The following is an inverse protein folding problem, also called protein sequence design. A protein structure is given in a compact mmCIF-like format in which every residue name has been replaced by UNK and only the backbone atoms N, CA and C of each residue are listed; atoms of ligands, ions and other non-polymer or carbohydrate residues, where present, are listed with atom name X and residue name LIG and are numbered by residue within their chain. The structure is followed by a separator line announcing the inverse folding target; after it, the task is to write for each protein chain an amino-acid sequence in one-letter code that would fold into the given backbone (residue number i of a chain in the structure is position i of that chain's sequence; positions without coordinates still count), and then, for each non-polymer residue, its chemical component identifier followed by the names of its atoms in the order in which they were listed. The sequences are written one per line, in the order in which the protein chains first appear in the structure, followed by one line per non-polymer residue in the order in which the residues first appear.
data_IF_706975544890
#
_entry.id   IF_706975544890
#
_cell.length_a   1.000
_cell.length_b   1.000
_cell.length_c   1.000
_cell.angle_alpha   90.00
_cell.angle_beta   90.00
_cell.angle_gamma   90.00
#
_symmetry.space_group_name_H-M   'P 1'
#
loop_
_entity.id
_entity.type
_entity.pdbx_description
1 polymer ?
#
# COMPACT_ATOMS: atom_id res chain seq x y z
N UNK A 1 22.18 12.95 24.91
CA UNK A 1 21.07 12.10 23.80
C UNK A 1 22.42 11.35 22.95
N UNK A 2 23.55 11.41 22.90
CA UNK A 2 24.71 11.52 22.05
C UNK A 2 25.01 10.04 22.73
N UNK A 3 25.13 10.14 24.35
CA UNK A 3 25.98 8.96 25.23
C UNK A 3 25.02 7.61 24.92
N UNK A 4 23.55 8.20 24.60
CA UNK A 4 23.20 6.82 24.80
C UNK A 4 23.11 5.82 23.96
N UNK A 5 23.12 6.76 22.67
CA UNK A 5 23.66 6.52 21.47
C UNK A 5 24.71 5.23 21.44
N UNK A 6 25.89 5.77 22.06
CA UNK A 6 27.16 5.17 21.60
C UNK A 6 27.04 4.18 22.45
N UNK A 7 26.15 4.00 23.27
CA UNK A 7 26.16 3.27 24.89
C UNK A 7 25.22 1.73 23.88
N UNK A 8 24.52 2.13 23.41
CA UNK A 8 23.87 1.01 22.32
C UNK A 8 24.57 0.62 21.28
N UNK A 9 25.67 1.15 20.70
CA UNK A 9 26.16 1.22 19.17
C UNK A 9 27.53 0.47 20.33
N UNK A 10 27.60 0.30 21.25
CA UNK A 10 29.02 -0.01 21.86
C UNK A 10 28.76 -1.79 22.28
N UNK A 11 27.39 -1.86 22.71
CA UNK A 11 26.97 -2.83 23.10
C UNK A 11 26.51 -4.16 21.67
N UNK A 12 26.39 -3.22 20.52
CA UNK A 12 25.79 -4.20 19.18
C UNK A 12 27.16 -4.59 18.54
N UNK A 13 28.26 -4.04 18.96
CA UNK A 13 29.53 -3.74 17.98
C UNK A 13 30.06 -5.72 18.60
N UNK A 14 30.03 -5.87 19.88
CA UNK A 14 30.33 -7.56 20.40
C UNK A 14 29.59 -8.92 20.03
N UNK A 15 27.86 -8.21 19.67
CA UNK A 15 27.06 -9.42 19.32
C UNK A 15 27.28 -9.71 17.87
N UNK A 16 27.46 -9.23 17.12
CA UNK A 16 27.11 -9.54 15.61
C UNK A 16 28.11 -10.69 15.32
N UNK A 17 28.85 -11.11 15.76
CA UNK A 17 29.64 -12.34 15.12
C UNK A 17 28.33 -13.94 15.30
N UNK A 18 26.94 -13.79 15.96
CA UNK A 18 26.25 -14.77 16.56
C UNK A 18 24.80 -14.55 15.69
N UNK A 19 24.35 -13.96 14.34
CA UNK A 19 23.26 -13.31 14.30
C UNK A 19 22.48 -14.11 13.18
N UNK A 20 21.01 -14.66 13.17
CA UNK A 20 20.26 -15.45 12.74
C UNK A 20 20.16 -14.11 12.09
N UNK A 21 19.43 -14.19 10.76
CA UNK A 21 18.43 -12.77 9.95
C UNK A 21 18.14 -12.84 8.63
N UNK A 22 17.07 -12.54 8.32
CA UNK A 22 16.10 -12.93 7.34
C UNK A 22 15.93 -11.44 6.27
N UNK A 23 15.57 -11.37 5.30
CA UNK A 23 15.40 -10.79 4.08
C UNK A 23 14.48 -10.98 3.37
N UNK A 24 13.74 -9.82 3.05
CA UNK A 24 12.21 -10.01 1.97
C UNK A 24 12.18 -9.19 1.37
N UNK A 25 12.25 -8.90 -0.19
CA UNK A 25 12.13 -7.97 -1.09
C UNK A 25 10.72 -8.66 -1.83
N UNK A 26 9.91 -7.35 -1.75
CA UNK A 26 8.61 -7.32 -2.89
C UNK A 26 8.54 -6.46 -3.55
N UNK A 27 7.73 -6.55 -4.67
CA UNK A 27 7.28 -5.85 -5.14
C UNK A 27 5.34 -6.28 -6.19
N UNK A 28 4.46 -5.41 -6.00
CA UNK A 28 3.08 -5.97 -6.34
C UNK A 28 2.32 -4.51 -6.70
N UNK A 29 1.44 -4.62 -7.68
CA UNK A 29 0.79 -4.04 -8.26
C UNK A 29 -0.72 -4.54 -8.32
N UNK A 30 -1.99 -3.95 -7.87
CA UNK A 30 -3.02 -4.56 -7.80
C UNK A 30 -4.06 -3.52 -8.22
N UNK A 31 -5.19 -3.80 -8.93
CA UNK A 31 -6.63 -2.93 -9.55
C UNK A 31 -7.71 -3.86 -9.21
N UNK A 32 -8.99 -3.11 -9.21
CA UNK A 32 -9.90 -4.22 -9.17
C UNK A 32 -10.85 -4.10 -10.88
N UNK A 33 -10.17 -2.67 -11.12
CA UNK A 33 -10.88 -2.23 -12.70
C UNK A 33 -9.92 -2.26 -13.83
N UNK A 34 -9.14 -1.56 -13.51
CA UNK A 34 -7.52 -1.58 -14.68
C UNK A 34 -6.67 -2.49 -14.79
N UNK A 35 -7.24 -3.10 -16.40
CA UNK A 35 -6.03 -4.18 -16.66
C UNK A 35 -4.75 -3.94 -16.38
N UNK A 36 -3.90 -4.82 -16.74
CA UNK A 36 -2.43 -4.54 -17.34
C UNK A 36 -2.37 -3.60 -18.43
N UNK A 37 -3.14 -3.56 -19.47
CA UNK A 37 -2.44 -3.27 -20.22
C UNK A 37 -2.92 -1.37 -20.46
N UNK A 38 -4.44 -1.12 -19.66
CA UNK A 38 -4.70 0.27 -19.37
C UNK A 38 -4.35 1.07 -18.52
N UNK A 39 -3.78 0.05 -17.87
CA UNK A 39 -2.81 0.89 -16.39
C UNK A 39 -1.39 1.03 -17.48
N UNK A 40 -0.81 0.06 -18.03
CA UNK A 40 0.39 1.00 -19.05
C UNK A 40 0.49 1.93 -19.78
N UNK A 41 -1.07 2.21 -20.48
CA UNK A 41 -1.56 3.33 -21.21
C UNK A 41 -1.29 4.33 -20.67
N UNK A 42 -2.00 4.33 -19.30
CA UNK A 42 -2.08 5.54 -18.85
C UNK A 42 -1.09 6.09 -18.20
N UNK A 43 0.21 4.86 -17.87
CA UNK A 43 1.12 5.49 -17.19
C UNK A 43 2.34 6.00 -18.16
N UNK A 44 2.40 4.99 -19.59
CA UNK A 44 3.49 5.04 -20.92
C UNK A 44 3.27 5.93 -22.00
N UNK A 45 1.63 6.77 -21.96
CA UNK A 45 0.83 7.15 -23.20
C UNK A 45 0.54 6.65 -24.23
N UNK A 46 -0.08 6.66 -24.77
CA UNK A 46 -0.58 5.75 -26.26
C UNK A 46 -2.45 6.00 -26.33
N UNK A 47 -2.48 5.22 -27.57
CA UNK A 47 -3.91 5.16 -28.19
C UNK A 47 -4.73 4.58 -26.97
N UNK A 48 -5.45 4.82 -25.98
CA UNK A 48 -6.51 3.95 -25.47
C UNK A 48 -8.02 3.55 -26.39
N UNK A 49 -7.73 2.69 -26.66
CA UNK A 49 -9.02 1.89 -27.20
C UNK A 49 -10.56 1.82 -26.55
N UNK A 50 -11.68 2.09 -27.09
CA UNK A 50 -12.86 2.43 -26.33
C UNK A 50 -13.55 0.95 -25.71
N UNK A 51 -12.84 -0.40 -26.39
CA UNK A 51 -13.35 -1.23 -25.24
C UNK A 51 -12.44 -1.88 -24.30
N UNK A 52 -11.21 -0.83 -23.96
CA UNK A 52 -10.47 -1.00 -22.88
C UNK A 52 -11.06 -0.60 -21.74
N UNK A 53 -11.42 0.65 -22.05
CA UNK A 53 -12.63 1.74 -21.33
C UNK A 53 -13.32 0.99 -20.60
N UNK A 54 -14.22 0.76 -21.64
CA UNK A 54 -16.04 -0.43 -21.33
C UNK A 54 -15.44 -1.80 -20.54
N UNK A 55 -14.75 -2.45 -20.68
CA UNK A 55 -14.22 -3.26 -19.83
C UNK A 55 -13.65 -2.80 -18.54
N UNK A 56 -13.18 -1.75 -18.34
CA UNK A 56 -12.75 -1.24 -17.02
C UNK A 56 -13.87 -0.96 -16.17
N UNK A 57 -14.85 -0.56 -17.32
CA UNK A 57 -16.32 0.29 -16.52
C UNK A 57 -16.59 -1.25 -15.92
N UNK A 58 -17.08 -2.23 -16.76
CA UNK A 58 -17.95 -2.93 -16.27
C UNK A 58 -16.71 -4.06 -15.63
N UNK A 59 -15.31 -3.91 -15.16
CA UNK A 59 -14.91 -4.50 -14.19
C UNK A 59 -15.00 -4.19 -12.88
N UNK A 60 -15.34 -2.87 -12.83
CA UNK A 60 -15.74 -1.46 -11.62
C UNK A 60 -17.36 -2.07 -11.31
N UNK A 61 -18.19 -2.61 -11.67
CA UNK A 61 -19.20 -2.65 -11.53
C UNK A 61 -20.16 -1.63 -10.74
N UNK A 62 -19.42 -0.15 -11.07
CA UNK A 62 -20.75 0.55 -10.40
C UNK A 62 -19.47 0.64 -8.80
N UNK A 63 -19.19 -0.08 -8.42
CA UNK A 63 -18.09 0.16 -7.36
C UNK A 63 -17.23 1.12 -7.37
N UNK A 64 -16.44 1.71 -6.57
CA UNK A 64 -14.98 2.68 -6.40
C UNK A 64 -13.82 1.56 -7.12
N UNK A 65 -13.62 2.56 -7.83
CA UNK A 65 -12.24 2.11 -8.44
C UNK A 65 -11.24 1.99 -7.53
N UNK A 66 -9.69 1.03 -7.69
CA UNK A 66 -9.32 1.10 -6.78
C UNK A 66 -7.83 0.62 -7.85
N UNK A 67 -6.66 1.56 -7.45
CA UNK A 67 -4.73 0.70 -7.57
C UNK A 67 -4.09 0.73 -6.63
N UNK A 68 -3.70 0.30 -6.21
CA UNK A 68 -2.83 0.01 -5.11
C UNK A 68 -1.33 -0.65 -5.73
N UNK A 69 -0.20 -0.20 -5.16
CA UNK A 69 0.80 -0.83 -5.57
C UNK A 69 1.85 -0.95 -3.79
N UNK A 70 2.89 -1.90 -3.77
CA UNK A 70 3.61 -1.94 -2.86
C UNK A 70 5.05 -2.30 -3.35
N UNK A 71 6.15 -1.81 -2.80
CA UNK A 71 7.30 -2.32 -3.11
C UNK A 71 7.81 -2.43 -2.05
N UNK A 72 9.30 -3.06 -1.73
CA UNK A 72 10.10 -2.84 -0.49
C UNK A 72 11.24 -3.96 -0.27
N UNK A 73 11.98 -3.40 0.73
CA UNK A 73 12.98 -4.67 1.18
C UNK A 73 13.08 -4.22 2.70
N UNK A 74 12.38 -5.36 3.65
CA UNK A 74 12.71 -5.73 5.09
C UNK A 74 13.77 -6.73 5.09
N UNK A 75 14.91 -6.26 6.17
CA UNK A 75 15.78 -7.26 6.89
C UNK A 75 15.18 -6.94 8.45
N UNK A 76 15.20 -8.22 9.16
CA UNK A 76 14.93 -8.99 10.03
C UNK A 76 16.24 -9.67 10.69
N UNK A 77 17.01 -9.09 11.90
CA UNK A 77 17.96 -9.92 12.72
C UNK A 77 17.71 -10.37 14.51
N UNK A 78 18.21 -10.90 14.87
CA UNK A 78 18.22 -11.17 15.78
C UNK A 78 19.36 -12.28 16.20
N UNK A 79 19.87 -11.79 17.39
CA UNK A 79 20.97 -11.84 18.49
C UNK A 79 20.81 -13.12 18.65
N UNK A 80 21.96 -14.61 18.69
CA UNK A 80 21.84 -15.82 19.47
C UNK A 80 22.48 -15.51 20.54
N UNK A 81 22.77 -14.15 21.41
CA UNK A 81 22.99 -14.35 22.81
C UNK A 81 21.92 -13.69 23.70
N UNK A 82 21.84 -14.32 24.27
CA UNK A 82 20.59 -13.80 25.62
C UNK A 82 21.06 -12.00 26.21
N UNK A 83 20.23 -11.48 26.49
CA UNK A 83 20.62 -10.22 27.22
C UNK A 83 20.34 -9.82 28.59
N UNK A 84 21.82 -10.10 29.21
CA UNK A 84 22.20 -9.88 30.62
C UNK A 84 21.52 -11.03 31.27
N UNK A 85 21.72 -11.85 30.88
CA UNK A 85 21.28 -13.41 31.65
C UNK A 85 19.65 -13.59 31.74
N UNK A 86 18.91 -13.14 31.11
CA UNK A 86 18.04 -12.87 31.08
C UNK A 86 17.41 -14.51 29.81
N UNK A 87 16.23 -14.41 29.37
CA UNK A 87 15.35 -15.55 28.45
C UNK A 87 15.36 -14.10 27.21
N UNK A 88 15.09 -13.11 27.20
CA UNK A 88 15.32 -12.15 25.66
C UNK A 88 16.62 -12.07 25.16
N UNK A 89 16.29 -11.90 23.80
CA UNK A 89 17.41 -11.45 22.82
C UNK A 89 17.35 -10.24 22.05
N UNK A 90 18.56 -9.59 21.72
CA UNK A 90 18.70 -8.36 21.14
C UNK A 90 18.18 -8.61 19.82
N UNK A 91 17.09 -8.01 19.05
CA UNK A 91 16.50 -7.99 17.59
C UNK A 91 16.76 -6.78 16.82
N UNK A 92 16.57 -6.24 15.75
CA UNK A 92 16.05 -5.47 15.10
C UNK A 92 15.49 -5.24 13.84
N UNK A 93 14.99 -4.68 12.67
CA UNK A 93 14.67 -4.24 11.65
C UNK A 93 15.01 -3.31 11.19
N UNK A 94 15.59 -3.16 9.60
CA UNK A 94 15.62 -2.70 8.55
C UNK A 94 14.38 -2.54 7.46
N UNK A 95 13.68 -1.00 7.48
CA UNK A 95 12.66 -1.57 6.26
C UNK A 95 12.80 -0.43 5.59
N UNK A 96 12.77 -0.31 3.86
CA UNK A 96 12.55 0.07 2.93
C UNK A 96 11.08 -0.04 2.16
N UNK A 97 10.38 0.63 2.23
CA UNK A 97 9.12 0.76 1.59
C UNK A 97 8.30 1.76 0.53
N UNK A 98 7.55 1.38 -0.19
CA UNK A 98 6.97 2.53 -0.60
C UNK A 98 5.18 1.73 -1.35
N UNK A 99 4.44 2.63 -1.22
CA UNK A 99 3.09 2.21 -1.17
C UNK A 99 2.26 3.17 -1.39
N UNK A 100 1.27 3.20 -2.76
CA UNK A 100 -0.01 3.83 -3.12
C UNK A 100 -1.04 3.31 -3.21
N UNK A 101 -1.76 3.78 -3.13
CA UNK A 101 -3.38 3.74 -3.10
C UNK A 101 -4.19 5.07 -3.83
N UNK A 102 -5.03 4.33 -4.84
CA UNK A 102 -5.54 5.84 -5.86
C UNK A 102 -6.94 4.69 -6.46
N UNK A 103 -7.98 5.90 -6.22
CA UNK A 103 -9.03 5.48 -5.48
C UNK A 103 -10.16 6.63 -6.64
N UNK A 104 -11.10 5.92 -7.24
CA UNK A 104 -11.87 7.22 -8.14
C UNK A 104 -13.16 6.54 -7.94
N UNK A 105 -14.46 7.50 -8.62
CA UNK A 105 -15.54 6.90 -8.83
C UNK A 105 -15.96 6.44 -9.99
N UNK A 106 -16.86 5.37 -10.27
CA UNK A 106 -17.41 5.22 -11.93
C UNK A 106 -17.52 6.26 -12.56
N UNK A 107 -17.98 7.62 -12.08
CA UNK A 107 -18.56 9.10 -12.97
C UNK A 107 -16.88 9.94 -13.13
N UNK A 108 -16.05 9.60 -12.06
CA UNK A 108 -14.95 10.23 -12.22
C UNK A 108 -13.76 9.57 -13.56
N UNK A 109 -14.57 8.53 -13.04
CA UNK A 109 -13.71 7.43 -14.50
C UNK A 109 -13.54 7.86 -15.85
N UNK A 110 -15.18 7.87 -16.32
CA UNK A 110 -16.25 7.55 -17.44
C UNK A 110 -15.80 9.40 -17.74
N UNK A 111 -15.74 10.50 -17.15
CA UNK A 111 -15.58 11.84 -17.24
C UNK A 111 -14.48 12.17 -17.79
N UNK A 112 -13.39 11.05 -17.33
CA UNK A 112 -11.87 11.77 -17.80
C UNK A 112 -11.41 10.88 -19.12
N UNK A 113 -12.42 9.90 -19.06
CA UNK A 113 -11.96 8.81 -20.47
C UNK A 113 -12.61 8.93 -21.48
N UNK A 114 -14.31 9.33 -20.92
CA UNK A 114 -15.47 9.27 -22.30
C UNK A 114 -15.74 10.59 -22.55
N UNK A 115 -15.71 11.28 -21.25
CA UNK A 115 -16.63 12.78 -21.73
C UNK A 115 -17.80 12.89 -20.81
N UNK A 116 -18.18 13.72 -20.66
CA UNK A 116 -19.91 13.89 -20.59
C UNK A 116 -20.92 14.01 -21.44
N UNK A 117 -20.98 12.93 -22.26
CA UNK A 117 -21.88 12.62 -23.36
C UNK A 117 -23.18 11.53 -22.86
N UNK A 118 -22.23 10.71 -21.70
CA UNK A 118 -23.16 9.76 -20.98
C UNK A 118 -24.09 10.24 -19.86
N UNK A 119 -23.63 11.55 -19.57
CA UNK A 119 -24.32 12.47 -17.86
C UNK A 119 -24.78 13.04 -18.13
N UNK A 120 -25.55 13.38 -19.10
CA UNK A 120 -26.60 14.25 -19.66
C UNK A 120 -27.83 14.15 -18.65
N UNK A 121 -28.28 15.18 -18.02
CA UNK A 121 -29.41 15.20 -17.09
C UNK A 121 -29.35 14.55 -15.48
N UNK A 122 -28.58 14.35 -15.38
CA UNK A 122 -27.60 13.29 -13.99
C UNK A 122 -26.50 14.59 -13.12
N UNK A 123 -26.76 14.12 -11.80
CA UNK A 123 -25.35 14.50 -11.10
C UNK A 123 -24.66 13.43 -10.89
N UNK A 124 -23.44 13.77 -11.48
CA UNK A 124 -22.17 12.90 -11.34
C UNK A 124 -21.68 12.90 -9.75
N UNK A 125 -21.00 12.32 -8.85
CA UNK A 125 -20.23 12.01 -7.48
C UNK A 125 -19.25 11.60 -7.66
N UNK A 126 -18.31 12.53 -7.17
CA UNK A 126 -16.75 12.20 -7.59
C UNK A 126 -16.02 12.52 -6.09
N UNK A 127 -17.12 12.39 -5.18
CA UNK A 127 -16.87 12.57 -3.24
C UNK A 127 -15.96 10.97 -3.32
N UNK A 128 -14.58 11.16 -2.51
CA UNK A 128 -13.67 10.11 -2.22
C UNK A 128 -12.97 9.71 -2.80
N UNK A 129 -12.81 10.44 -4.23
CA UNK A 129 -11.98 9.95 -5.11
C UNK A 129 -10.52 10.35 -4.97
N UNK A 130 -9.34 9.85 -4.39
CA UNK A 130 -7.82 9.95 -3.79
C UNK A 130 -6.95 9.33 -4.67
N UNK A 131 -5.95 9.68 -4.26
CA UNK A 131 -4.60 9.58 -4.56
C UNK A 131 -3.65 9.16 -3.22
N UNK A 132 -2.70 8.97 -2.68
CA UNK A 132 -1.76 8.94 -1.43
C UNK A 132 -1.10 7.64 -1.95
N UNK A 133 0.50 8.70 -2.23
CA UNK A 133 1.80 7.72 -1.91
C UNK A 133 2.56 8.39 -1.16
N UNK A 134 3.46 7.11 -0.29
CA UNK A 134 4.81 7.64 0.09
C UNK A 134 5.60 6.55 0.24
N UNK A 135 7.05 6.65 0.54
CA UNK A 135 8.18 6.27 0.74
C UNK A 135 8.99 6.50 2.11
N UNK A 136 9.35 5.10 2.63
CA UNK A 136 10.06 5.83 4.45
C UNK A 136 11.07 4.67 4.28
N UNK A 137 11.98 4.84 5.01
CA UNK A 137 12.89 3.58 5.48
C UNK A 137 12.65 4.32 7.38
N UNK A 138 13.10 2.48 7.48
CA UNK A 138 12.51 2.60 9.19
C UNK A 138 13.62 2.00 10.06
N UNK A 139 14.50 2.09 10.94
CA UNK A 139 15.45 1.27 11.57
C UNK A 139 14.95 1.27 12.93
N UNK A 140 14.84 -0.33 13.11
CA UNK A 140 14.13 -0.73 14.82
C UNK A 140 14.95 -1.79 15.16
N UNK A 141 15.24 -1.49 17.18
CA UNK A 141 15.94 -1.99 17.82
C UNK A 141 14.82 -2.95 18.59
N UNK A 142 14.44 -4.00 19.61
CA UNK A 142 13.88 -4.64 20.30
C UNK A 142 14.35 -5.86 20.58
N UNK A 143 13.55 -6.50 21.58
CA UNK A 143 14.10 -7.53 22.96
C UNK A 143 12.86 -8.93 22.32
N UNK A 144 13.18 -9.59 21.29
CA UNK A 144 12.28 -11.27 21.05
C UNK A 144 12.70 -11.73 22.83
N UNK A 145 11.43 -12.45 22.80
CA UNK A 145 11.45 -13.24 24.32
C UNK A 145 11.25 -14.79 23.82
N UNK A 146 11.15 -15.16 25.05
CA UNK A 146 10.70 -16.75 24.69
C UNK A 146 9.52 -16.60 23.70
N UNK A 147 9.40 -18.21 22.52
CA UNK A 147 8.53 -18.58 21.35
C UNK A 147 8.52 -17.47 20.34
N UNK A 148 9.91 -16.75 20.23
CA UNK A 148 9.92 -16.00 18.62
C UNK A 148 9.12 -14.56 18.85
N UNK A 149 8.37 -14.18 20.25
CA UNK A 149 7.78 -12.84 20.48
C UNK A 149 8.98 -11.83 20.57
N UNK A 150 8.39 -10.64 19.79
CA UNK A 150 9.30 -9.70 19.43
C UNK A 150 8.81 -8.86 19.73
N UNK A 151 9.02 -7.12 19.81
CA UNK A 151 8.71 -5.79 20.48
C UNK A 151 9.69 -5.07 19.92
N UNK A 152 9.69 -4.39 18.76
CA UNK A 152 10.50 -3.66 18.30
C UNK A 152 10.07 -1.89 18.52
N UNK A 153 10.50 -0.99 18.52
CA UNK A 153 10.93 0.37 18.55
C UNK A 153 11.80 1.11 17.36
N UNK A 154 10.91 1.75 16.78
CA UNK A 154 11.85 2.16 14.93
C UNK A 154 11.68 3.79 15.47
N UNK A 155 12.73 4.23 14.27
CA UNK A 155 12.64 5.01 13.77
C UNK A 155 12.63 5.27 12.40
N UNK A 156 11.28 6.09 12.18
CA UNK A 156 11.06 6.06 10.59
C UNK A 156 11.41 7.36 9.51
N UNK A 157 12.02 7.51 8.90
CA UNK A 157 11.86 8.74 8.02
C UNK A 157 11.52 8.27 6.12
N UNK A 158 10.16 9.46 6.21
CA UNK A 158 9.18 9.56 5.31
C UNK A 158 10.19 10.30 4.34
N UNK A 159 10.90 10.08 2.99
CA UNK A 159 11.38 10.55 2.06
C UNK A 159 10.20 11.16 1.15
N UNK A 160 9.01 10.58 1.30
CA UNK A 160 8.31 11.06 0.11
C UNK A 160 6.90 10.80 0.89
N UNK A 161 6.09 12.01 0.72
CA UNK A 161 4.41 11.84 1.00
C UNK A 161 3.88 12.64 -0.05
N UNK A 162 2.30 12.20 -0.72
CA UNK A 162 1.68 13.31 -1.27
C UNK A 162 0.29 12.14 -1.08
N UNK A 163 -0.70 13.50 -1.21
CA UNK A 163 -1.92 13.28 -1.19
C UNK A 163 -2.77 13.97 -1.40
N UNK A 164 -3.77 13.30 -2.27
CA UNK A 164 -4.86 14.32 -3.36
C UNK A 164 -6.11 13.48 -2.90
N UNK A 165 -7.29 14.59 -2.35
CA UNK A 165 -8.72 13.97 -2.31
C UNK A 165 -9.62 15.08 -3.12
N UNK A 166 -10.36 14.49 -3.14
CA UNK A 166 -11.82 14.87 -3.83
C UNK A 166 -13.39 14.65 -2.30
N UNK A 167 -12.79 15.97 -1.61
CA UNK A 167 -13.83 15.53 -0.30
C UNK A 167 -15.18 15.68 -0.92
N UNK A 168 -15.63 16.50 -1.63
CA UNK A 168 -17.10 16.88 -2.14
C UNK A 168 -17.00 16.70 -3.46
N UNK A 169 -17.25 16.80 -4.43
CA UNK A 169 -17.27 16.69 -6.11
C UNK A 169 -18.57 16.22 -6.77
N UNK A 170 -19.76 17.39 -6.93
CA UNK A 170 -20.53 16.67 -8.06
C UNK A 170 -19.91 17.92 -9.00
N UNK A 171 -20.86 16.88 -10.00
CA UNK A 171 -20.88 17.79 -11.60
C UNK A 171 -22.62 17.48 -12.36
N UNK A 172 -22.65 18.41 -13.24
CA UNK A 172 -24.25 18.52 -13.88
C UNK A 172 -23.91 19.17 -15.06
N UNK A 173 -24.58 18.22 -16.23
CA UNK A 173 -25.64 19.52 -17.07
C UNK A 173 -26.27 19.03 -17.92
N UNK A 174 -27.56 19.74 -18.12
CA UNK A 174 -28.30 19.46 -18.19
C UNK A 174 -28.74 18.77 -19.64
N UNK A 175 -29.70 17.85 -20.06
CA UNK A 175 -30.18 17.20 -21.03
C UNK A 175 -30.09 18.16 -22.42
N UNK A 176 -30.46 19.70 -22.39
CA UNK A 176 -30.44 20.20 -23.34
C UNK A 176 -29.50 20.71 -23.46
N UNK A 177 -28.04 20.87 -22.97
CA UNK A 177 -27.13 21.36 -23.09
C UNK A 177 -27.03 22.89 -22.71
N UNK A 178 -28.01 23.31 -22.22
CA UNK A 178 -28.48 24.72 -21.77
C UNK A 178 -27.50 25.22 -20.57
N UNK A 179 -27.20 24.45 -19.43
CA UNK A 179 -26.50 24.72 -18.26
C UNK A 179 -25.47 23.19 -18.11
N UNK A 180 -24.46 24.11 -16.92
CA UNK A 180 -23.51 23.25 -16.40
C UNK A 180 -23.22 23.66 -15.14
N UNK A 181 -23.16 22.99 -14.14
CA UNK A 181 -22.76 23.15 -13.09
C UNK A 181 -21.96 21.74 -12.47
N UNK A 182 -20.50 22.53 -11.56
CA UNK A 182 -19.63 21.79 -11.27
C UNK A 182 -19.33 22.21 -9.93
N UNK A 183 -19.34 21.22 -8.68
CA UNK A 183 -19.02 21.97 -7.28
C UNK A 183 -17.30 20.75 -7.03
N UNK A 184 -16.70 21.75 -6.55
CA UNK A 184 -15.38 20.78 -6.25
C UNK A 184 -15.09 21.24 -5.05
N UNK A 185 -15.01 20.41 -3.97
CA UNK A 185 -14.08 20.91 -2.57
C UNK A 185 -13.05 19.92 -2.45
N UNK A 186 -11.71 20.05 -2.72
CA UNK A 186 -10.58 19.01 -2.75
C UNK A 186 -9.68 19.80 -1.97
N UNK A 187 -8.10 18.53 -1.98
CA UNK A 187 -7.20 19.32 -1.65
C UNK A 187 -5.67 18.33 -2.95
N UNK A 188 -4.25 18.54 -2.65
CA UNK A 188 -3.83 18.08 -2.69
C UNK A 188 -2.83 18.49 -1.88
N UNK A 189 -1.72 18.21 -1.03
CA UNK A 189 -0.78 18.02 -0.17
C UNK A 189 0.78 17.09 -0.24
N UNK A 190 1.66 18.12 -0.22
CA UNK A 190 2.96 17.85 -0.49
C UNK A 190 3.37 17.40 0.88
N UNK A 191 5.09 17.35 0.83
CA UNK A 191 5.91 17.63 1.88
C UNK A 191 6.96 17.90 1.04
N UNK A 192 7.79 19.27 1.00
CA UNK A 192 9.26 19.09 0.27
C UNK A 192 10.20 18.94 0.83
N UNK A 193 10.07 18.85 2.34
CA UNK A 193 11.09 18.04 3.24
C UNK A 193 10.51 16.62 3.73
N UNK A 194 11.70 15.31 3.97
CA UNK A 194 11.59 14.33 4.82
C UNK A 194 11.01 14.39 6.02
N UNK A 195 9.78 14.12 6.34
CA UNK A 195 9.14 13.72 7.83
C UNK A 195 9.91 12.67 8.70
N UNK A 196 10.08 12.86 10.06
CA UNK A 196 10.35 11.66 10.31
C UNK A 196 9.59 11.63 11.84
N UNK A 197 9.59 10.22 12.50
CA UNK A 197 8.79 9.35 13.12
C UNK A 197 9.23 8.19 14.01
N UNK A 198 7.92 8.15 14.92
CA UNK A 198 8.24 6.62 15.57
C UNK A 198 7.19 5.96 15.18
N UNK A 199 7.55 4.36 15.19
CA UNK A 199 7.03 3.57 15.10
C UNK A 199 6.85 2.38 15.45
N UNK A 200 6.19 1.55 16.16
CA UNK A 200 6.44 0.04 16.83
C UNK A 200 5.95 -0.90 15.59
N UNK A 201 6.88 -1.80 15.90
CA UNK A 201 6.34 -3.47 15.35
C UNK A 201 6.45 -4.27 16.35
N UNK A 202 5.73 -5.62 16.26
CA UNK A 202 5.48 -6.29 17.26
C UNK A 202 5.03 -7.69 16.58
N UNK A 203 5.71 -8.89 16.90
CA UNK A 203 5.42 -9.90 16.58
C UNK A 203 5.02 -11.17 17.34
N UNK A 204 3.61 -11.56 17.57
CA UNK A 204 3.49 -12.72 18.34
C UNK A 204 3.05 -13.89 18.04
N UNK A 205 3.89 -15.41 18.73
CA UNK A 205 3.60 -16.66 18.06
C UNK A 205 2.88 -17.02 19.37
N UNK A 206 1.59 -17.74 18.86
CA UNK A 206 1.23 -18.78 20.17
C UNK A 206 0.88 -19.99 19.20
N UNK A 207 2.14 -20.55 19.99
CA UNK A 207 2.21 -21.95 19.39
C UNK A 207 1.99 -22.66 21.31
N UNK A 208 0.78 -23.96 21.04
CA UNK A 208 0.74 -24.56 21.94
C UNK A 208 0.79 -26.05 21.51
N UNK A 209 1.40 -26.54 22.52
CA UNK A 209 2.57 -27.90 22.40
C UNK A 209 0.99 -28.66 22.31
N UNK A 210 -0.32 -28.83 22.86
CA UNK A 210 -1.23 -29.92 23.05
C UNK A 210 -2.40 -29.48 21.78
N UNK A 211 -1.94 -28.37 20.86
CA UNK A 211 -2.90 -28.18 20.13
C UNK A 211 -1.89 -27.78 18.59
N UNK A 212 -2.74 -29.17 17.34
CA UNK A 212 -1.81 -29.20 16.47
C UNK A 212 -2.48 -27.70 15.58
N UNK A 213 -2.04 -26.47 15.90
CA UNK A 213 -2.30 -25.57 14.84
C UNK A 213 -1.26 -24.15 15.88
N UNK A 214 -0.67 -23.33 14.48
CA UNK A 214 0.01 -22.34 14.93
C UNK A 214 -0.76 -20.96 14.27
N UNK A 215 -0.96 -19.98 15.95
CA UNK A 215 -1.05 -18.05 15.43
C UNK A 215 -0.06 -17.58 15.57
N UNK A 216 -0.48 -16.98 14.58
CA UNK A 216 0.98 -15.86 14.53
C UNK A 216 0.10 -14.56 14.29
N UNK A 217 0.36 -13.01 15.36
CA UNK A 217 -0.19 -12.12 14.89
C UNK A 217 1.00 -11.19 14.81
N UNK A 218 0.69 -10.15 13.38
CA UNK A 218 2.28 -9.01 13.65
C UNK A 218 1.25 -7.89 13.06
N UNK A 219 2.23 -6.62 13.95
CA UNK A 219 1.83 -5.31 14.02
C UNK A 219 2.86 -4.87 13.65
N UNK A 220 2.98 -4.13 11.97
CA UNK A 220 4.09 -3.57 11.70
C UNK A 220 3.39 -2.12 11.45
N UNK A 221 4.92 -1.18 11.50
CA UNK A 221 4.59 0.15 11.34
C UNK A 221 3.44 1.02 12.17
N UNK A 222 3.00 0.57 13.35
CA UNK A 222 1.90 1.26 14.08
C UNK A 222 2.68 2.74 14.88
N UNK A 223 2.50 3.99 14.59
CA UNK A 223 3.41 4.87 14.71
C UNK A 223 2.35 5.98 14.04
N UNK A 224 3.51 7.54 13.83
CA UNK A 224 3.14 8.67 13.41
C UNK A 224 4.43 8.86 13.12
N UNK A 225 4.48 10.03 12.05
CA UNK A 225 5.46 10.83 11.58
C UNK A 225 4.70 12.28 11.59
N UNK A 226 5.66 13.61 11.84
CA UNK A 226 5.67 14.74 11.48
C UNK A 226 6.40 15.05 10.72
N UNK A 227 5.54 15.10 9.86
CA UNK A 227 5.98 16.61 8.57
C UNK A 227 6.25 17.89 8.64
N UNK A 228 7.08 18.52 8.59
CA UNK A 228 7.39 19.70 8.45
C UNK A 228 7.07 20.28 7.48
N UNK A 229 6.68 21.88 7.09
CA UNK A 229 6.97 22.44 6.03
C UNK A 229 5.72 21.87 4.72
N UNK A 230 4.59 21.35 5.68
CA UNK A 230 3.31 20.60 4.28
C UNK A 230 2.85 21.67 3.98
N UNK A 231 2.84 21.67 2.11
CA UNK A 231 1.99 22.62 1.57
C UNK A 231 0.55 21.85 1.42
N UNK A 232 -0.56 22.30 1.20
CA UNK A 232 -1.61 21.78 0.71
C UNK A 232 -2.25 23.16 0.21
N UNK A 233 -2.54 22.67 -1.22
CA UNK A 233 -3.64 23.51 -2.28
C UNK A 233 -4.72 23.05 -1.90
N UNK A 234 -5.65 23.70 -1.66
CA UNK A 234 -7.17 23.68 -1.51
C UNK A 234 -7.73 24.31 -2.67
N UNK A 235 -8.78 23.68 -3.32
CA UNK A 235 -10.21 23.65 -4.00
C UNK A 235 -11.45 23.73 -3.62
N UNK A 236 -12.14 24.93 -3.37
CA UNK A 236 -13.49 25.11 -2.94
C UNK A 236 -14.02 25.59 -3.90
N UNK A 237 -14.79 25.41 -4.87
CA UNK A 237 -15.32 26.08 -5.92
C UNK A 237 -16.51 25.68 -6.32
N UNK A 238 -17.54 26.52 -6.79
CA UNK A 238 -18.86 26.39 -7.65
C UNK A 238 -18.39 26.91 -8.56
N UNK A 239 -18.86 25.98 -9.92
CA UNK A 239 -18.66 26.74 -11.43
C UNK A 239 -20.16 26.31 -11.69
N UNK A 240 -20.97 27.85 -11.99
CA UNK A 240 -22.02 27.79 -13.15
C UNK A 240 -21.99 28.68 -14.37
N UNK A 241 -22.66 27.55 -15.75
CA UNK A 241 -22.47 28.05 -16.48
C UNK A 241 -23.89 27.92 -18.05
N UNK A 242 -24.16 28.47 -18.56
CA UNK A 242 -25.75 29.01 -19.10
C UNK A 242 -25.70 28.82 -20.32
N UNK A 243 -24.15 28.40 -21.38
CA UNK A 243 -23.80 28.31 -23.09
C UNK A 243 -22.43 28.84 -22.85
N UNK A 244 -21.98 28.47 -23.77
CA UNK A 244 -20.41 28.86 -24.18
C UNK A 244 -20.41 30.69 -24.30
N UNK A 245 -19.51 30.62 -23.34
CA UNK A 245 -18.34 32.57 -23.62
C UNK A 245 -17.76 31.62 -21.84
N UNK A 246 -16.75 31.10 -21.87
CA UNK A 246 -15.97 31.30 -21.14
C UNK A 246 -15.15 32.90 -21.33
N UNK A 247 -15.22 34.09 -21.70
CA UNK A 247 -15.04 35.18 -22.12
C UNK A 247 -15.90 36.28 -20.80
N UNK A 248 -15.35 36.63 -19.54
CA UNK A 248 -15.65 37.03 -18.44
C UNK A 248 -14.24 37.39 -18.11
N UNK A 249 -14.07 38.59 -17.06
CA UNK A 249 -13.09 39.20 -16.51
C UNK A 249 -12.39 37.67 -15.51
N UNK A 250 -12.75 36.76 -14.95
CA UNK A 250 -12.73 35.31 -14.47
C UNK A 250 -12.95 34.34 -14.88
N UNK A 251 -12.32 33.08 -14.36
CA UNK A 251 -12.43 31.28 -14.87
C UNK A 251 -12.64 31.49 -16.52
N UNK A 252 -12.11 32.06 -17.42
CA UNK A 252 -12.19 31.71 -19.03
C UNK A 252 -11.27 30.73 -19.41
N UNK A 253 -11.10 30.15 -20.21
CA UNK A 253 -10.06 29.24 -21.05
C UNK A 253 -9.09 29.67 -21.30
N UNK A 254 -9.20 30.80 -21.63
CA UNK A 254 -7.76 31.71 -22.00
C UNK A 254 -7.48 32.05 -20.19
N UNK A 255 -8.07 32.16 -18.94
CA UNK A 255 -6.92 32.63 -17.67
C UNK A 255 -6.86 31.54 -17.28
N UNK A 256 -7.31 30.27 -17.43
CA UNK A 256 -7.51 29.19 -16.71
C UNK A 256 -5.85 28.69 -17.70
N UNK A 257 -5.70 28.60 -18.80
CA UNK A 257 -4.39 28.88 -19.71
C UNK A 257 -3.28 29.38 -19.37
N UNK A 258 -3.34 30.79 -19.03
CA UNK A 258 -2.48 31.93 -18.38
C UNK A 258 -2.15 31.81 -16.76
N UNK A 259 -2.96 30.98 -16.45
CA UNK A 259 -2.68 30.56 -14.88
C UNK A 259 -2.79 31.54 -13.65
N UNK A 260 -3.43 32.93 -14.08
CA UNK A 260 -3.69 33.77 -13.35
C UNK A 260 -5.28 33.46 -13.31
N UNK A 261 -6.21 32.67 -13.87
CA UNK A 261 -7.60 32.42 -13.10
C UNK A 261 -7.70 31.12 -12.14
N UNK A 262 -6.58 30.20 -11.86
CA UNK A 262 -6.00 29.07 -11.01
C UNK A 262 -6.02 29.61 -9.98
N UNK A 263 -5.10 30.71 -9.67
CA UNK A 263 -4.57 31.31 -8.02
C UNK A 263 -6.01 31.49 -7.56
N UNK A 264 -7.02 32.25 -8.14
CA UNK A 264 -8.18 32.40 -7.68
C UNK A 264 -8.98 31.50 -6.82
N UNK A 265 -8.63 30.20 -7.52
CA UNK A 265 -9.86 28.89 -7.36
C UNK A 265 -8.95 28.00 -6.24
N UNK A 266 -7.24 28.13 -5.86
CA UNK A 266 -6.30 27.63 -5.67
C UNK A 266 -6.19 28.24 -4.17
N UNK A 267 -6.42 27.98 -2.81
CA UNK A 267 -6.05 28.41 -1.67
C UNK A 267 -4.99 27.49 -1.45
N UNK A 268 -3.95 28.14 -1.11
CA UNK A 268 -2.43 27.62 -0.58
C UNK A 268 -2.55 27.90 0.87
N UNK A 269 -2.46 26.51 1.72
CA UNK A 269 -1.83 26.52 2.90
C UNK A 269 -0.69 25.93 3.34
N UNK A 270 0.47 26.42 4.24
CA UNK A 270 1.07 26.50 4.85
C UNK A 270 1.08 25.73 6.07
N UNK A 271 1.30 24.80 6.00
CA UNK A 271 1.48 24.08 7.97
C UNK A 271 2.71 24.03 8.31
N UNK A 272 3.27 24.24 9.50
CA UNK A 272 4.58 24.35 9.74
C UNK A 272 4.89 22.83 10.31
N UNK A 273 3.63 22.31 11.05
CA UNK A 273 4.10 20.95 11.26
C UNK A 273 2.66 20.12 10.93
N UNK A 274 2.58 18.82 10.37
CA UNK A 274 1.47 18.09 10.08
C UNK A 274 1.56 16.45 11.24
N UNK A 275 0.76 16.12 11.55
CA UNK A 275 0.89 14.91 12.13
C UNK A 275 0.37 13.79 11.18
N UNK A 276 0.75 13.05 10.41
CA UNK A 276 -0.10 11.93 10.12
C UNK A 276 0.45 10.26 11.03
N UNK A 277 -0.69 9.52 10.46
CA UNK A 277 -0.38 8.05 11.03
C UNK A 277 0.49 7.56 9.94
N UNK A 278 0.95 6.82 10.60
CA UNK A 278 1.91 5.79 9.28
C UNK A 278 0.99 4.92 8.86
N UNK A 279 1.29 4.19 7.50
CA UNK A 279 0.52 3.32 6.90
C UNK A 279 0.61 1.88 7.93
N UNK A 280 0.33 1.44 8.39
CA UNK A 280 0.39 0.54 9.36
C UNK A 280 -0.59 -1.19 8.80
N UNK A 281 0.26 -2.07 9.07
CA UNK A 281 -1.06 -2.94 8.89
C UNK A 281 -0.69 -4.29 10.26
N UNK A 282 -1.92 -4.85 9.95
CA UNK A 282 -1.85 -5.78 11.11
C UNK A 282 -1.92 -7.16 10.18
N UNK A 283 -1.32 -8.26 10.24
CA UNK A 283 -1.29 -9.15 9.88
C UNK A 283 -1.12 -10.39 10.96
N UNK A 284 -2.70 -11.45 10.82
CA UNK A 284 -3.10 -12.51 11.25
C UNK A 284 -3.14 -13.50 10.96
N UNK A 285 -2.18 -14.69 10.65
CA UNK A 285 -2.15 -16.26 10.28
C UNK A 285 -2.40 -17.46 11.28
N UNK A 286 -3.02 -18.31 10.39
CA UNK A 286 -3.25 -19.42 11.02
C UNK A 286 -2.63 -20.81 10.58
N UNK A 287 -2.13 -21.51 11.28
CA UNK A 287 -1.56 -22.50 10.32
C UNK A 287 -2.22 -23.62 10.89
N UNK A 288 -2.56 -24.64 9.83
CA UNK A 288 -3.32 -26.24 10.49
C UNK A 288 -2.51 -27.11 9.68
N UNK A 289 -1.73 -28.23 10.04
CA UNK A 289 -1.08 -29.40 9.54
C UNK A 289 -2.58 -30.38 9.76
N UNK A 290 -2.57 -31.04 8.33
CA UNK A 290 -3.72 -31.67 7.55
C UNK A 290 -2.76 -33.06 7.74
N UNK A 291 -1.89 -33.58 8.16
CA UNK A 291 -0.63 -34.66 7.99
C UNK A 291 0.53 -34.25 8.26
N UNK A 292 1.04 -35.36 7.83
CA UNK A 292 3.08 -35.16 8.75
C UNK A 292 3.66 -34.20 7.30
N UNK A 293 3.14 -33.70 5.93
CA UNK A 293 3.54 -33.36 5.23
C UNK A 293 2.82 -32.45 4.70
N UNK A 294 1.80 -32.21 4.89
CA UNK A 294 0.69 -31.24 3.98
C UNK A 294 -0.11 -30.26 5.66
N UNK A 295 -0.41 -28.95 5.48
CA UNK A 295 -1.12 -28.19 5.97
C UNK A 295 -1.78 -26.86 4.82
N UNK A 296 -2.87 -26.38 5.99
CA UNK A 296 -3.43 -25.83 5.46
C UNK A 296 -3.33 -24.28 5.71
N UNK A 297 -2.92 -23.10 5.43
CA UNK A 297 -2.90 -22.13 6.09
C UNK A 297 -3.75 -21.01 5.29
N UNK A 298 -3.96 -20.15 6.31
CA UNK A 298 -5.06 -18.83 6.65
C UNK A 298 -4.46 -17.23 7.06
N UNK A 299 -4.12 -16.88 6.09
CA UNK A 299 -3.93 -15.53 6.76
C UNK A 299 -4.98 -14.22 6.16
N UNK A 300 -4.80 -12.95 7.24
CA UNK A 300 -5.89 -12.19 7.15
C UNK A 300 -5.03 -10.93 7.16
N UNK A 301 -5.19 -9.99 6.23
CA UNK A 301 -4.04 -8.59 6.50
C UNK A 301 -4.98 -7.37 6.47
N UNK A 302 -4.93 -6.62 7.25
CA UNK A 302 -5.77 -5.14 7.24
C UNK A 302 -5.13 -4.07 7.66
N UNK A 303 -4.76 -2.72 6.87
CA UNK A 303 -3.84 -2.10 6.96
C UNK A 303 -3.52 -1.16 5.60
N UNK A 304 -2.03 -0.94 5.74
CA UNK A 304 -1.53 -0.59 4.33
C UNK A 304 -2.00 0.32 3.03
N UNK A 305 -3.37 1.04 3.74
CA UNK A 305 -4.14 1.97 2.54
C UNK A 305 -4.86 0.69 1.74
N UNK A 306 -5.18 -0.51 1.89
CA UNK A 306 -6.01 -1.75 1.33
C UNK A 306 -7.05 -1.26 1.68
N UNK A 307 -8.25 -0.84 0.06
CA UNK A 307 -9.89 -0.58 0.47
C UNK A 307 -10.40 -1.68 1.48
N UNK A 308 -10.10 -2.80 1.04
CA UNK A 308 -10.76 -4.20 2.22
C UNK A 308 -9.89 -5.06 2.31
N UNK A 309 -9.97 -5.77 3.31
CA UNK A 309 -9.16 -6.81 3.96
C UNK A 309 -8.45 -7.35 2.94
N UNK A 310 -7.58 -8.15 3.39
CA UNK A 310 -7.16 -9.14 2.62
C UNK A 310 -6.93 -10.41 3.16
N UNK A 311 -7.69 -11.38 2.59
CA UNK A 311 -7.85 -13.17 3.20
C UNK A 311 -7.00 -13.74 2.01
N UNK A 312 -6.10 -14.63 2.64
CA UNK A 312 -5.38 -15.53 2.07
C UNK A 312 -5.53 -17.09 2.75
N UNK A 313 -6.29 -17.86 1.70
CA UNK A 313 -6.14 -19.14 2.07
C UNK A 313 -5.79 -20.15 1.58
N UNK A 314 -5.31 -21.52 1.72
CA UNK A 314 -4.25 -22.49 0.45
C UNK A 314 -4.23 -23.43 1.34
N UNK A 315 -3.55 -24.17 0.52
CA UNK A 315 -3.03 -25.53 1.04
C UNK A 315 -1.42 -25.61 0.83
N UNK A 316 -0.81 -26.21 2.15
CA UNK A 316 0.56 -26.87 1.27
C UNK A 316 1.14 -27.91 1.70
N UNK A 317 2.56 -28.23 0.60
CA UNK A 317 2.98 -29.79 1.25
C UNK A 317 3.92 -29.59 0.74
N UNK A 318 5.16 -30.23 1.46
CA UNK A 318 6.07 -30.67 1.76
C UNK A 318 6.94 -31.71 1.22
N UNK A 319 7.53 -31.77 -0.08
CA UNK A 319 7.56 -31.94 -0.88
C UNK A 319 9.53 -33.03 -0.86
N UNK A 320 9.87 -34.05 -0.14
CA UNK A 320 11.27 -34.99 0.30
C UNK A 320 11.37 -33.52 1.63
N UNK A 321 12.65 -33.56 1.56
CA UNK A 321 13.00 -32.58 3.30
C UNK A 321 13.59 -31.29 2.98
N UNK A 322 13.73 -31.34 1.62
CA UNK A 322 14.47 -29.75 1.19
C UNK A 322 13.62 -28.33 -0.01
N UNK A 323 12.25 -29.21 0.27
CA UNK A 323 11.10 -28.32 -0.69
C UNK A 323 9.99 -28.15 0.13
N UNK A 324 9.05 -27.01 -0.01
CA UNK A 324 7.68 -26.98 0.22
C UNK A 324 7.38 -26.14 -0.42
N UNK A 325 5.98 -26.44 -1.05
CA UNK A 325 5.07 -25.93 -1.97
C UNK A 325 3.58 -25.63 -1.74
N UNK A 326 3.24 -24.50 -2.20
CA UNK A 326 1.50 -24.04 -1.93
C UNK A 326 1.52 -23.78 -2.79
N UNK A 327 -0.54 -23.49 -2.67
CA UNK A 327 -0.96 -23.06 -3.56
C UNK A 327 -2.24 -22.44 -2.74
N UNK A 328 -2.24 -20.98 -3.16
CA UNK A 328 -3.19 -20.48 -2.20
C UNK A 328 -4.49 -19.69 -2.79
N UNK A 329 -5.62 -18.93 -2.73
CA UNK A 329 -6.41 -17.87 -2.97
C UNK A 329 -6.27 -16.63 -2.49
N UNK A 330 -6.06 -15.83 -3.09
CA UNK A 330 -5.77 -14.29 -2.49
C UNK A 330 -7.44 -13.52 -2.49
N UNK A 331 -8.11 -13.07 -1.68
CA UNK A 331 -9.37 -12.10 -2.09
C UNK A 331 -9.38 -10.84 -1.03
N UNK A 332 -9.68 -9.52 -1.74
CA UNK A 332 -9.46 -8.79 -0.97
C UNK A 332 -8.25 -7.28 -1.04
N UNK A 333 -7.77 -6.69 -0.54
CA UNK A 333 -6.82 -5.75 -0.76
C UNK A 333 -7.13 -4.93 -1.68
N UNK A 334 -6.49 -4.27 -2.69
CA UNK A 334 -6.38 -3.44 -3.80
C UNK A 334 -7.35 -4.27 -5.04
N UNK A 335 -7.83 -5.39 -4.90
CA UNK A 335 -8.40 -5.87 -6.08
C UNK A 335 -9.18 -7.43 -6.08
N UNK A 336 -9.57 -7.89 -6.97
CA UNK A 336 -10.55 -9.47 -7.49
C UNK A 336 -9.24 -10.33 -6.71
N UNK A 337 -10.31 -11.22 -6.41
CA UNK A 337 -9.89 -12.53 -6.24
C UNK A 337 -8.66 -13.25 -7.45
N UNK A 338 -7.50 -13.88 -6.58
CA UNK A 338 -6.92 -14.20 -7.32
C UNK A 338 -6.13 -15.30 -6.98
N UNK A 339 -5.71 -16.09 -7.78
CA UNK A 339 -5.00 -17.21 -7.51
C UNK A 339 -3.17 -16.64 -6.98
N UNK A 340 -2.17 -17.83 -5.86
CA UNK A 340 -1.26 -17.38 -5.62
C UNK A 340 -0.73 -18.73 -5.31
N UNK A 341 0.91 -18.56 -5.34
CA UNK A 341 1.48 -20.18 -5.77
C UNK A 341 2.87 -19.34 -4.93
N UNK A 342 3.32 -20.18 -4.21
CA UNK A 342 4.68 -20.22 -3.44
C UNK A 342 5.52 -21.69 -3.83
N UNK A 343 6.91 -21.50 -3.34
CA UNK A 343 7.82 -22.35 -3.15
C UNK A 343 9.30 -22.68 -2.41
N UNK A 344 8.91 -22.85 -1.77
CA UNK A 344 10.25 -22.46 -0.57
C UNK A 344 11.26 -23.86 -0.82
N UNK A 345 12.33 -23.88 -1.00
CA UNK A 345 13.69 -24.28 -1.01
C UNK A 345 14.55 -24.18 0.44
N UNK A 346 15.09 -25.42 1.15
CA UNK A 346 15.33 -25.38 2.64
C UNK A 346 16.66 -25.59 2.63
N UNK A 347 18.28 -26.06 2.17
CA UNK A 347 19.39 -25.90 3.54
C UNK A 347 19.23 -26.69 4.44
N UNK A 348 19.32 -27.52 5.29
CA UNK A 348 18.97 -27.66 6.69
C UNK A 348 20.40 -27.46 6.90
N UNK A 349 20.36 -26.28 7.99
CA UNK A 349 21.77 -25.87 8.58
C UNK A 349 21.94 -24.42 8.00
N UNK A 350 21.81 -24.07 7.14
CA UNK A 350 22.22 -22.74 6.43
C UNK A 350 21.61 -22.03 6.04
N UNK A 351 20.37 -22.52 4.94
CA UNK A 351 19.51 -21.06 4.31
C UNK A 351 18.32 -22.02 4.18
N UNK A 352 17.12 -20.81 4.14
CA UNK A 352 16.12 -21.00 3.10
C UNK A 352 15.73 -19.84 2.13
N UNK A 353 15.52 -20.58 0.81
CA UNK A 353 14.85 -19.64 0.00
C UNK A 353 13.18 -19.56 -0.31
N UNK A 354 12.92 -18.57 -0.02
CA UNK A 354 11.01 -18.82 -0.77
C UNK A 354 10.48 -17.35 -1.98
N UNK A 355 10.24 -18.01 -2.61
CA UNK A 355 9.41 -17.81 -3.80
C UNK A 355 8.00 -17.66 -3.84
N UNK A 356 7.52 -16.42 -3.78
CA UNK A 356 5.66 -16.53 -3.96
C UNK A 356 5.17 -15.26 -5.04
N UNK A 357 4.59 -15.75 -5.57
CA UNK A 357 3.95 -15.27 -6.74
C UNK A 357 2.27 -15.09 -6.46
N UNK A 358 1.84 -13.80 -6.43
CA UNK A 358 0.37 -13.89 -6.73
C UNK A 358 -0.06 -13.54 -8.03
N UNK A 359 -1.57 -14.12 -8.61
CA UNK A 359 -1.35 -13.76 -9.60
C UNK A 359 -0.58 -15.26 -11.27
N UNK A 360 0.06 -15.59 -11.00
CA UNK A 360 0.93 -16.40 -12.10
C UNK A 360 0.23 -16.63 -13.31
N UNK A 361 -0.89 -16.66 -13.64
CA UNK A 361 -1.49 -16.83 -15.00
C UNK A 361 -1.53 -15.12 -15.42
N UNK A 362 -1.86 -14.30 -14.68
CA UNK A 362 -1.78 -12.53 -15.04
C UNK A 362 -0.05 -12.49 -15.36
N UNK A 363 0.90 -13.04 -15.25
CA UNK A 363 2.43 -12.64 -15.70
C UNK A 363 2.39 -12.70 -17.06
N UNK A 364 1.65 -13.62 -18.12
CA UNK A 364 1.65 -13.39 -19.64
C UNK A 364 0.53 -12.77 -19.99
N UNK A 365 -0.17 -12.39 -19.34
CA UNK A 365 -1.69 -11.69 -19.61
C UNK A 365 -1.43 -10.37 -19.70
N UNK A 366 -2.41 -9.63 -20.83
CA UNK A 366 -2.65 -8.01 -20.81
C UNK A 366 -3.59 -7.89 -20.40
N UNK A 367 -4.74 -9.13 -19.34
CA UNK A 367 -5.96 -8.54 -19.31
C UNK A 367 -5.53 -8.70 -18.02
N UNK A 368 -4.65 -9.18 -17.08
CA UNK A 368 -4.98 -9.27 -15.84
C UNK A 368 -4.74 -8.21 -15.43
N UNK A 369 -5.08 -7.85 -13.50
CA UNK A 369 -5.84 -6.48 -13.28
C UNK A 369 -4.72 -6.45 -11.93
N UNK A 370 -3.01 -7.32 -12.13
CA UNK A 370 -1.90 -6.67 -11.30
C UNK A 370 -1.10 -8.15 -11.62
N UNK A 371 -0.37 -7.38 -10.42
CA UNK A 371 1.34 -8.75 -10.66
C UNK A 371 1.26 -8.46 -8.97
N UNK A 372 2.44 -9.90 -8.33
CA UNK A 372 2.84 -10.22 -7.41
C UNK A 372 4.24 -10.75 -7.22
N UNK A 373 5.34 -10.29 -6.81
CA UNK A 373 5.81 -11.02 -6.37
C UNK A 373 6.85 -11.03 -5.13
N UNK A 374 7.14 -11.71 -4.06
CA UNK A 374 7.59 -11.66 -3.21
C UNK A 374 8.90 -12.91 -2.69
N UNK A 375 10.33 -12.03 -2.69
CA UNK A 375 11.58 -12.99 -2.43
C UNK A 375 11.70 -12.94 -1.11
N UNK A 376 11.88 -13.72 -0.48
CA UNK A 376 12.66 -14.33 1.31
C UNK A 376 13.64 -15.25 1.42
N UNK A 377 15.06 -14.72 1.47
CA UNK A 377 16.23 -14.89 1.99
C UNK A 377 15.99 -15.48 3.79
N UNK A 378 16.66 -16.47 4.25
CA UNK A 378 16.59 -16.44 5.62
C UNK A 378 17.87 -17.65 6.03
N UNK A 379 18.80 -16.79 6.31
CA UNK A 379 19.91 -17.45 7.62
C UNK A 379 19.36 -18.40 8.38
N UNK A 380 19.91 -19.55 8.69
CA UNK A 380 18.95 -20.97 9.62
C UNK A 380 20.20 -21.28 10.76
#
# INVERSE_FOLDING_TARGET
MAYMFLVLASAVQGQLDSLTWNATAWGQYRSNALSHELGRLLFRGGHIDRSLVDSAQEAQGGEMGAFGYTSGLAINWSSLRPWRDKEARLCGSLQLKTLGDFRWTPELFDLVLSGNSGHLGRWDVLDGSRMRMSTWIQVAVGLEGANQNRIELGLVHRTQSMEALIRNGYFYVSEGLDYMTGYLRGHIGSSEVGSWGLVTNAEWHFLREEAPFAFHLRLNNFGFVVAPDWTELHVDTLVETTGLTWTGPGLSVESLMQSEGVSEVISESNQRFRLDMMPFRIDASFEYPLGPRSGWDVQVQVGDWMPTPRAIAGYRRAIGKQWQAGIQIVVGGWGRPRPAAWARWKKPGEHALMLFLEDPFGWGSKAAYGRGITLRYQNL
#
